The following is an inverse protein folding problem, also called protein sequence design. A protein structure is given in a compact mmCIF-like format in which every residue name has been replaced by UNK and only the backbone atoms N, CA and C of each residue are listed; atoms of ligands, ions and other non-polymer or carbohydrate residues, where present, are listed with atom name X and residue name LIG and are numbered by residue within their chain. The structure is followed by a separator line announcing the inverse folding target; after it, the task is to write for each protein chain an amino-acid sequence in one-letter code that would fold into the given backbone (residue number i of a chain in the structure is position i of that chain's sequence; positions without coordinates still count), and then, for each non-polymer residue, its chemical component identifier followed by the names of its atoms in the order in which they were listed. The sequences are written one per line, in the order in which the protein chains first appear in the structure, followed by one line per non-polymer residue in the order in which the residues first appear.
data_IF_810215715715
#
_entry.id   IF_810215715715
#
_cell.length_a   1.000
_cell.length_b   1.000
_cell.length_c   1.000
_cell.angle_alpha   90.00
_cell.angle_beta   90.00
_cell.angle_gamma   90.00
#
_symmetry.space_group_name_H-M   'P 1'
#
loop_
_entity.id
_entity.type
_entity.pdbx_description
1 polymer ?
#
# COMPACT_ATOMS: atom_id res chain seq x y z
N UNK A 1 12.91 -3.91 -27.34
CA UNK A 1 13.16 -2.55 -26.96
C UNK A 1 12.06 -2.18 -25.58
N UNK A 2 12.62 -1.65 -24.61
CA UNK A 2 11.65 -1.42 -23.12
C UNK A 2 10.88 -0.12 -23.92
N UNK A 3 9.84 0.10 -23.45
CA UNK A 3 8.89 1.11 -24.39
C UNK A 3 7.88 0.99 -23.48
N UNK A 4 7.11 1.98 -23.59
CA UNK A 4 5.75 2.61 -23.50
C UNK A 4 5.33 3.24 -24.01
N UNK A 5 4.31 3.11 -24.94
CA UNK A 5 3.86 3.92 -25.85
C UNK A 5 2.47 4.71 -25.73
N UNK A 6 1.87 5.59 -25.54
CA UNK A 6 0.87 6.67 -25.22
C UNK A 6 0.38 7.61 -26.38
N UNK A 7 -0.35 6.59 -27.35
CA UNK A 7 -1.07 7.38 -28.06
C UNK A 7 0.15 7.39 -29.48
N UNK A 8 1.06 8.71 -29.88
CA UNK A 8 2.12 8.84 -30.95
C UNK A 8 3.08 8.87 -30.08
N UNK A 9 3.10 9.28 -28.91
CA UNK A 9 4.64 9.24 -28.22
C UNK A 9 4.80 7.72 -27.55
N UNK A 10 6.14 7.72 -27.76
CA UNK A 10 6.83 6.63 -27.33
C UNK A 10 8.09 7.27 -26.04
N UNK A 11 7.59 6.47 -25.04
CA UNK A 11 8.98 6.66 -23.33
C UNK A 11 9.69 5.69 -23.70
N UNK A 12 10.99 5.96 -24.14
CA UNK A 12 11.77 5.00 -23.10
C UNK A 12 11.50 4.54 -21.71
N UNK A 13 11.62 2.93 -21.48
CA UNK A 13 11.58 2.82 -20.04
C UNK A 13 13.13 2.19 -19.19
N UNK A 14 13.24 2.97 -18.38
CA UNK A 14 14.61 2.61 -17.47
C UNK A 14 14.13 1.58 -16.97
N UNK A 15 15.07 0.21 -16.84
CA UNK A 15 15.30 -1.20 -16.89
C UNK A 15 15.31 -1.15 -15.48
N UNK A 16 16.44 -0.55 -15.10
CA UNK A 16 17.45 -0.54 -14.35
C UNK A 16 15.93 0.02 -12.35
N UNK A 17 15.38 1.08 -13.20
CA UNK A 17 14.42 1.50 -12.16
C UNK A 17 13.24 0.10 -12.37
N UNK A 18 12.92 0.06 -13.21
CA UNK A 18 11.97 -1.19 -13.27
C UNK A 18 11.87 -2.61 -12.95
N UNK A 19 10.74 -3.10 -12.35
CA UNK A 19 10.88 -4.20 -11.82
C UNK A 19 9.51 -5.01 -11.57
N UNK A 20 9.58 -6.23 -11.42
CA UNK A 20 8.09 -6.96 -11.01
C UNK A 20 8.70 -7.57 -9.59
N UNK A 21 7.65 -7.68 -8.74
CA UNK A 21 7.71 -8.84 -7.28
C UNK A 21 6.53 -8.80 -7.08
N UNK A 22 6.71 -10.55 -6.66
CA UNK A 22 5.44 -11.44 -6.69
C UNK A 22 5.54 -11.77 -4.93
N UNK A 23 4.52 -11.57 -4.78
CA UNK A 23 4.41 -11.71 -3.11
C UNK A 23 2.96 -12.57 -2.55
N UNK A 24 2.98 -13.25 -1.56
CA UNK A 24 1.74 -13.85 -0.97
C UNK A 24 1.38 -12.73 -0.05
N UNK A 25 -0.36 -12.82 -0.18
CA UNK A 25 -0.62 -11.87 0.78
C UNK A 25 -1.91 -12.62 1.70
N UNK A 26 -1.13 -13.75 2.66
CA UNK A 26 -1.43 -14.44 4.20
C UNK A 26 -2.36 -14.26 4.75
N UNK A 27 -3.02 -12.61 4.39
CA UNK A 27 -3.76 -12.26 5.47
C UNK A 27 -5.17 -12.84 4.73
N UNK A 28 -5.02 -12.69 3.31
CA UNK A 28 -6.58 -13.21 3.13
C UNK A 28 -6.82 -15.06 2.89
N UNK A 29 -8.04 -15.25 2.84
CA UNK A 29 -8.52 -16.18 2.61
C UNK A 29 -9.18 -16.85 1.46
N UNK A 30 -8.94 -17.69 0.31
CA UNK A 30 -7.57 -18.19 0.31
C UNK A 30 -6.45 -17.26 -0.12
N UNK A 31 -5.43 -17.69 0.77
CA UNK A 31 -4.12 -17.04 0.33
C UNK A 31 -4.20 -17.12 -1.03
N UNK A 32 -3.70 -15.19 -1.60
CA UNK A 32 -3.61 -14.68 -2.49
C UNK A 32 -2.02 -14.81 -3.23
N UNK A 33 -2.25 -14.70 -4.26
CA UNK A 33 0.07 -14.40 -4.75
C UNK A 33 -0.83 -12.62 -5.86
N UNK A 34 -0.11 -12.27 -5.19
CA UNK A 34 -0.01 -10.45 -5.35
C UNK A 34 1.22 -9.66 -6.36
N UNK A 35 1.17 -9.47 -7.29
CA UNK A 35 2.36 -9.16 -8.58
C UNK A 35 2.27 -7.53 -7.40
N UNK A 36 3.38 -6.74 -7.81
CA UNK A 36 3.30 -5.44 -7.50
C UNK A 36 4.71 -5.15 -9.39
N UNK A 37 4.07 -4.35 -9.84
CA UNK A 37 4.63 -3.89 -11.71
C UNK A 37 5.17 -2.18 -11.68
N UNK A 38 6.34 -2.12 -11.38
CA UNK A 38 6.53 -1.04 -11.17
C UNK A 38 7.64 -0.45 -12.70
N UNK A 39 7.09 0.50 -13.43
CA UNK A 39 7.79 0.81 -14.48
C UNK A 39 8.06 2.11 -14.28
N UNK A 40 9.02 2.83 -14.74
CA UNK A 40 9.69 3.96 -14.90
C UNK A 40 10.16 4.83 -16.38
N UNK A 41 9.70 5.69 -16.84
CA UNK A 41 10.08 6.34 -17.87
C UNK A 41 11.77 6.93 -16.84
N UNK A 42 12.71 6.98 -18.62
CA UNK A 42 13.65 8.13 -18.42
C UNK A 42 12.95 9.46 -18.54
N UNK A 43 12.05 9.96 -19.58
CA UNK A 43 11.51 11.02 -19.19
C UNK A 43 10.48 11.19 -19.86
N UNK A 44 9.24 12.17 -19.86
CA UNK A 44 8.06 12.42 -20.63
C UNK A 44 7.54 13.51 -20.95
N UNK A 45 7.54 14.14 -22.14
CA UNK A 45 7.46 14.75 -23.51
C UNK A 45 6.53 16.03 -23.20
N UNK A 46 5.48 15.99 -21.78
CA UNK A 46 4.37 16.35 -21.76
C UNK A 46 4.29 17.81 -21.53
N UNK A 47 5.10 18.40 -20.72
CA UNK A 47 5.54 19.68 -20.46
C UNK A 47 7.08 20.02 -20.30
N UNK A 48 7.13 21.37 -20.52
CA UNK A 48 8.20 22.07 -20.85
C UNK A 48 9.20 21.93 -19.25
N UNK A 49 10.06 20.70 -19.42
CA UNK A 49 10.81 20.63 -18.11
C UNK A 49 11.62 19.10 -17.99
N UNK A 50 12.84 18.90 -17.84
CA UNK A 50 13.28 17.34 -17.42
C UNK A 50 12.50 16.94 -16.55
N UNK A 51 11.39 16.28 -16.79
CA UNK A 51 10.58 15.18 -16.01
C UNK A 51 10.60 13.85 -16.17
N UNK A 52 10.75 13.00 -15.48
CA UNK A 52 10.39 11.68 -15.43
C UNK A 52 8.84 10.95 -14.83
N UNK A 53 7.78 10.15 -15.60
CA UNK A 53 6.75 9.64 -15.86
C UNK A 53 6.82 8.54 -15.23
N UNK A 54 6.33 7.56 -13.95
CA UNK A 54 6.06 6.65 -13.62
C UNK A 54 4.70 5.96 -13.63
N UNK A 55 5.02 4.71 -14.27
CA UNK A 55 4.03 4.15 -14.29
C UNK A 55 3.99 2.95 -13.24
N UNK A 56 2.80 2.82 -12.28
CA UNK A 56 2.84 2.31 -10.81
C UNK A 56 1.82 1.40 -11.37
N UNK A 57 1.62 -0.22 -10.91
CA UNK A 57 0.49 -1.25 -10.96
C UNK A 57 0.94 -1.83 -9.32
N UNK A 58 0.36 -1.61 -8.62
CA UNK A 58 -0.14 -1.53 -7.31
C UNK A 58 -0.70 -2.85 -7.27
N UNK A 59 -0.38 -4.44 -6.86
CA UNK A 59 -1.33 -4.95 -6.11
C UNK A 59 -2.25 -5.81 -6.97
N UNK A 60 -1.55 -6.54 -8.33
CA UNK A 60 -2.29 -7.02 -9.41
C UNK A 60 -2.84 -8.36 -8.66
N UNK A 61 -3.95 -8.70 -7.88
CA UNK A 61 -4.30 -9.75 -7.92
C UNK A 61 -4.48 -10.75 -8.49
N UNK A 62 -4.13 -12.12 -8.35
CA UNK A 62 -5.17 -13.42 -9.11
C UNK A 62 -4.80 -14.01 -8.18
N UNK A 63 -6.44 -14.22 -8.02
CA UNK A 63 -6.44 -15.82 -7.09
C UNK A 63 -6.07 -17.10 -7.71
N UNK A 64 -5.51 -17.58 -8.45
CA UNK A 64 -4.75 -18.41 -8.70
C UNK A 64 -3.16 -18.23 -9.25
N UNK A 65 -1.95 -18.48 -8.72
CA UNK A 65 -0.83 -18.91 -9.47
C UNK A 65 0.19 -18.18 -9.50
N UNK A 66 1.64 -18.72 -9.54
CA UNK A 66 2.95 -17.58 -9.71
C UNK A 66 3.30 -17.57 -10.58
N UNK A 67 3.89 -16.15 -11.10
CA UNK A 67 4.16 -16.01 -12.05
C UNK A 67 4.68 -16.70 -13.30
N UNK A 68 5.46 -17.54 -13.02
CA UNK A 68 5.68 -18.73 -13.74
C UNK A 68 4.52 -19.54 -14.41
N UNK A 69 3.59 -19.53 -13.57
CA UNK A 69 2.12 -20.52 -14.51
C UNK A 69 1.79 -19.58 -15.24
N UNK A 70 1.46 -18.18 -15.56
CA UNK A 70 1.02 -17.13 -16.43
C UNK A 70 1.80 -17.09 -17.55
N UNK A 71 2.91 -17.58 -17.62
CA UNK A 71 3.77 -17.08 -19.25
C UNK A 71 3.14 -17.82 -20.03
N UNK A 72 3.35 -17.50 -21.46
CA UNK A 72 2.57 -17.60 -22.32
C UNK A 72 0.67 -17.10 -22.16
N UNK A 73 0.04 -16.69 -21.31
CA UNK A 73 -1.19 -16.50 -20.92
C UNK A 73 -1.36 -15.11 -20.81
N UNK A 74 -2.77 -14.44 -21.61
CA UNK A 74 -3.39 -13.19 -21.73
C UNK A 74 -3.96 -13.40 -20.84
N UNK A 75 -3.96 -12.31 -19.43
CA UNK A 75 -5.01 -12.12 -18.11
C UNK A 75 -5.31 -10.66 -18.74
N UNK A 76 -6.69 -10.84 -18.68
CA UNK A 76 -7.61 -9.24 -18.56
C UNK A 76 -7.95 -8.83 -17.66
N UNK A 77 -7.72 -7.72 -17.11
CA UNK A 77 -7.71 -7.33 -15.83
C UNK A 77 -9.07 -6.51 -15.65
N UNK A 78 -9.77 -6.62 -14.83
CA UNK A 78 -11.20 -5.78 -14.18
C UNK A 78 -11.55 -5.73 -13.30
N UNK A 79 -10.73 -4.51 -13.00
CA UNK A 79 -11.50 -3.31 -11.83
C UNK A 79 -10.48 -3.41 -10.44
N UNK A 80 -9.34 -2.90 -10.35
CA UNK A 80 -8.08 -2.36 -9.22
C UNK A 80 -8.41 -1.28 -8.45
N UNK A 81 -8.68 -1.96 -6.65
CA UNK A 81 -8.43 -0.77 -5.97
C UNK A 81 -7.29 0.33 -5.20
N UNK A 82 -7.97 1.35 -4.99
CA UNK A 82 -6.96 2.53 -4.70
C UNK A 82 -6.33 2.51 -3.64
N UNK A 83 -4.80 2.69 -3.66
CA UNK A 83 -4.05 3.57 -2.40
C UNK A 83 -3.29 4.87 -3.10
N UNK A 84 -3.99 6.11 -2.10
CA UNK A 84 -3.21 7.45 -2.00
C UNK A 84 -2.14 8.18 -1.18
N UNK A 85 -1.29 8.34 -1.95
CA UNK A 85 -0.44 9.33 -0.95
C UNK A 85 -0.11 10.43 -1.91
N UNK A 86 0.06 11.38 -1.59
CA UNK A 86 0.00 12.57 -1.75
C UNK A 86 1.62 13.05 -2.04
N UNK A 87 2.49 13.35 -3.06
CA UNK A 87 3.09 14.23 -3.66
C UNK A 87 4.11 14.29 -5.29
N UNK A 88 3.35 15.24 -5.86
CA UNK A 88 4.13 15.58 -7.36
C UNK A 88 4.31 14.98 -8.50
N UNK A 89 3.99 15.46 -9.47
CA UNK A 89 4.57 15.94 -10.71
C UNK A 89 4.10 15.02 -11.84
N UNK A 90 4.46 13.98 -12.04
CA UNK A 90 4.31 12.85 -13.08
C UNK A 90 4.03 11.70 -12.83
N UNK A 91 2.90 11.52 -12.84
CA UNK A 91 2.42 10.19 -12.61
C UNK A 91 0.82 10.10 -13.15
N UNK A 92 1.39 8.32 -13.99
CA UNK A 92 0.66 7.68 -15.09
C UNK A 92 0.23 6.61 -14.15
N UNK A 93 -0.91 7.00 -12.86
CA UNK A 93 -1.51 5.84 -12.58
C UNK A 93 -2.30 4.59 -13.38
N UNK A 94 -1.30 3.85 -13.86
CA UNK A 94 -2.60 2.91 -14.18
C UNK A 94 -3.00 1.44 -13.49
N UNK A 95 -3.42 2.25 -12.68
CA UNK A 95 -4.71 1.60 -11.64
C UNK A 95 -5.82 2.12 -10.88
N UNK A 96 -5.28 3.57 -11.16
CA UNK A 96 -6.81 4.16 -10.19
C UNK A 96 -8.08 4.14 -11.43
N UNK A 97 -9.14 3.26 -10.55
CA UNK A 97 -10.60 3.19 -10.82
C UNK A 97 -10.97 3.30 -12.29
N UNK A 98 -11.79 2.30 -12.75
CA UNK A 98 -12.97 2.82 -13.73
C UNK A 98 -12.55 3.38 -15.25
N UNK A 99 -11.32 3.45 -14.97
CA UNK A 99 -11.07 4.88 -16.68
C UNK A 99 -9.38 3.69 -17.13
N UNK A 100 -10.28 2.58 -17.61
CA UNK A 100 -9.27 1.61 -18.29
C UNK A 100 -9.87 0.72 -18.95
N UNK A 101 -10.49 0.22 -20.22
CA UNK A 101 -10.89 -0.53 -21.30
C UNK A 101 -9.98 -1.24 -21.94
N UNK A 102 -10.48 -2.48 -21.79
CA UNK A 102 -9.58 -3.53 -22.92
C UNK A 102 -8.07 -3.82 -22.49
N UNK A 103 -8.09 -3.51 -21.13
CA UNK A 103 -6.80 -4.28 -20.52
C UNK A 103 -6.43 -5.47 -20.54
N UNK A 104 -4.98 -5.72 -21.08
CA UNK A 104 -4.35 -6.71 -21.03
C UNK A 104 -3.25 -7.50 -20.78
N UNK A 105 -3.03 -7.91 -20.09
CA UNK A 105 -1.34 -8.09 -19.70
C UNK A 105 -1.22 -9.72 -20.28
N UNK A 106 0.25 -9.53 -20.21
CA UNK A 106 1.01 -11.02 -21.61
C UNK A 106 2.55 -11.01 -20.97
N UNK A 107 2.55 -12.14 -19.93
CA UNK A 107 3.81 -12.48 -19.66
C UNK A 107 4.25 -13.36 -20.82
N UNK A 108 5.22 -13.13 -21.44
CA UNK A 108 5.25 -13.93 -23.04
C UNK A 108 6.51 -15.05 -22.58
N UNK A 109 7.71 -14.73 -21.41
CA UNK A 109 8.26 -15.56 -21.21
C UNK A 109 9.44 -15.36 -20.08
N UNK A 110 9.95 -15.97 -18.92
CA UNK A 110 11.06 -16.14 -17.94
C UNK A 110 12.10 -16.15 -18.47
N UNK A 111 13.08 -15.88 -18.68
CA UNK A 111 14.84 -16.36 -18.68
C UNK A 111 15.61 -15.29 -17.98
N UNK A 112 16.47 -15.74 -17.20
CA UNK A 112 17.23 -15.32 -16.52
C UNK A 112 16.89 -14.50 -14.98
N UNK A 113 16.21 -14.54 -14.65
CA UNK A 113 15.33 -14.31 -13.39
C UNK A 113 14.71 -12.46 -14.47
N UNK A 114 14.52 -12.61 -15.28
CA UNK A 114 13.49 -11.62 -16.12
C UNK A 114 12.60 -12.37 -16.66
N UNK A 115 11.65 -11.29 -16.62
CA UNK A 115 10.14 -11.47 -17.08
C UNK A 115 10.00 -10.16 -18.38
N UNK A 116 9.40 -10.91 -19.10
CA UNK A 116 8.92 -10.34 -20.61
C UNK A 116 7.62 -9.78 -20.43
N UNK A 117 7.72 -8.57 -20.33
CA UNK A 117 5.91 -8.31 -20.16
C UNK A 117 5.29 -7.37 -21.59
N UNK A 118 4.25 -7.74 -21.69
CA UNK A 118 3.78 -6.91 -23.17
C UNK A 118 2.87 -6.84 -22.40
N UNK A 119 2.07 -5.14 -22.10
CA UNK A 119 0.76 -4.85 -21.63
C UNK A 119 0.25 -4.00 -22.48
N UNK A 120 -1.18 -4.28 -22.79
CA UNK A 120 -1.95 -2.45 -23.53
C UNK A 120 -3.44 -2.87 -23.00
N UNK A 121 -3.74 -2.06 -23.31
CA UNK A 121 -5.36 -1.21 -22.91
C UNK A 121 -5.64 -0.02 -23.38
N UNK A 122 -6.69 0.71 -22.97
CA UNK A 122 -7.76 2.18 -23.26
C UNK A 122 -7.57 2.82 -22.26
N UNK A 123 -6.90 3.99 -21.95
CA UNK A 123 -7.21 5.08 -21.20
C UNK A 123 -8.40 5.89 -21.58
N UNK A 124 -9.31 5.75 -20.69
CA UNK A 124 -10.98 6.64 -20.87
C UNK A 124 -10.68 7.46 -20.96
N UNK A 125 -10.29 8.29 -19.53
CA UNK A 125 -9.75 9.71 -19.45
C UNK A 125 -8.38 10.11 -19.49
N UNK A 126 -7.21 10.95 -19.63
CA UNK A 126 -6.29 11.56 -19.22
C UNK A 126 -6.50 12.91 -18.48
N UNK A 127 -6.55 12.71 -17.12
CA UNK A 127 -6.70 14.29 -16.32
C UNK A 127 -5.86 14.95 -16.58
N UNK A 128 -5.56 15.62 -18.34
CA UNK A 128 -4.66 17.15 -18.58
C UNK A 128 -6.28 17.98 -18.86
N UNK A 129 -6.06 18.65 -19.58
CA UNK A 129 -6.74 19.76 -20.04
C UNK A 129 -6.11 19.62 -21.06
N UNK A 130 -7.82 19.67 -21.74
CA UNK A 130 -7.07 19.68 -24.04
C UNK A 130 -8.53 18.90 -24.24
N UNK A 131 -8.95 18.73 -25.83
CA UNK A 131 -9.49 17.97 -26.27
C UNK A 131 -9.06 16.39 -26.58
N UNK A 132 -7.86 16.28 -26.15
CA UNK A 132 -7.35 15.29 -26.64
C UNK A 132 -7.19 14.07 -25.85
N UNK A 133 -7.68 13.85 -24.99
CA UNK A 133 -7.94 13.00 -23.33
C UNK A 133 -8.74 11.95 -23.02
N UNK A 134 -9.61 11.95 -24.43
CA UNK A 134 -10.69 10.29 -23.81
C UNK A 134 -10.28 9.28 -25.07
N UNK A 135 -10.30 8.70 -24.13
CA UNK A 135 -9.92 6.57 -25.06
C UNK A 135 -8.93 6.55 -25.87
N UNK A 136 -7.86 6.90 -24.56
CA UNK A 136 -6.24 7.25 -25.53
C UNK A 136 -5.47 5.71 -25.20
N UNK A 137 -5.24 4.72 -26.41
CA UNK A 137 -4.61 3.99 -26.18
C UNK A 137 -3.12 3.76 -25.81
N UNK A 138 -2.82 2.79 -24.96
CA UNK A 138 -1.27 2.29 -24.28
C UNK A 138 -1.14 1.05 -24.87
N UNK A 139 0.22 1.07 -25.56
CA UNK A 139 1.42 -0.22 -25.26
C UNK A 139 2.76 -0.28 -24.32
N UNK A 140 2.75 -0.92 -23.41
CA UNK A 140 3.52 -1.22 -22.90
C UNK A 140 4.62 -2.60 -23.55
N UNK A 141 5.84 -2.45 -23.98
CA UNK A 141 6.62 -3.64 -23.75
C UNK A 141 7.88 -3.77 -23.04
N UNK A 142 7.96 -4.40 -22.17
CA UNK A 142 9.02 -4.33 -21.12
C UNK A 142 9.71 -5.40 -20.84
N UNK A 143 11.51 -5.45 -20.41
CA UNK A 143 11.95 -6.76 -19.92
C UNK A 143 12.38 -6.27 -18.48
N UNK A 144 11.35 -6.92 -17.61
CA UNK A 144 11.34 -6.35 -15.71
C UNK A 144 12.53 -7.67 -15.30
N UNK A 145 13.08 -7.04 -14.70
CA UNK A 145 13.69 -7.86 -13.24
C UNK A 145 12.69 -8.62 -12.71
N UNK A 146 12.74 -9.68 -12.09
CA UNK A 146 11.96 -10.51 -11.20
C UNK A 146 12.72 -10.04 -9.88
N UNK A 147 12.50 -9.27 -9.04
CA UNK A 147 12.73 -8.65 -7.92
C UNK A 147 12.53 -9.93 -7.63
N UNK A 148 13.53 -11.12 -6.52
CA UNK A 148 13.04 -12.40 -5.39
C UNK A 148 12.80 -11.58 -4.46
N UNK A 149 12.32 -12.30 -3.07
CA UNK A 149 12.00 -11.71 -1.71
C UNK A 149 13.75 -11.91 -1.66
N UNK A 150 14.13 -10.34 -2.05
CA UNK A 150 14.87 -9.65 -0.83
C UNK A 150 13.96 -8.54 0.33
N UNK A 151 13.77 -9.27 1.31
CA UNK A 151 13.67 -8.39 2.69
C UNK A 151 13.30 -6.89 2.25
N UNK A 152 11.79 -7.12 1.78
CA UNK A 152 12.04 -5.40 0.95
C UNK A 152 12.18 -4.60 2.12
N UNK A 153 13.17 -3.80 2.47
CA UNK A 153 13.71 -2.68 3.15
C UNK A 153 12.60 -1.43 2.94
N UNK A 154 11.76 -1.78 1.54
CA UNK A 154 11.23 -0.33 1.03
C UNK A 154 9.66 -1.30 0.86
N UNK A 155 9.00 -2.54 1.67
CA UNK A 155 7.66 -2.62 1.74
C UNK A 155 7.84 -3.43 3.16
N UNK A 156 7.33 -2.29 3.85
CA UNK A 156 7.18 -2.96 5.46
C UNK A 156 5.18 -3.40 5.16
N UNK A 157 5.16 -4.91 5.93
CA UNK A 157 3.32 -5.34 6.02
C UNK A 157 3.77 -3.96 6.91
N UNK A 158 2.18 -4.33 7.36
CA UNK A 158 1.37 -2.96 8.15
C UNK A 158 2.10 -3.12 9.38
N UNK A 159 2.39 -4.57 10.06
CA UNK A 159 3.12 -4.94 11.15
C UNK A 159 4.43 -3.91 11.24
N UNK A 160 5.03 -3.85 10.15
CA UNK A 160 6.34 -3.71 10.01
C UNK A 160 6.54 -2.23 10.13
N UNK A 161 5.30 -1.32 9.32
CA UNK A 161 4.93 -0.26 9.60
C UNK A 161 4.19 0.63 10.80
N UNK A 162 3.62 -0.33 11.33
CA UNK A 162 3.77 0.14 12.62
C UNK A 162 4.44 0.09 13.45
N UNK A 163 5.45 -1.21 13.78
CA UNK A 163 6.23 -1.38 14.66
C UNK A 163 7.78 0.04 13.80
N UNK A 164 7.94 0.45 12.90
CA UNK A 164 8.55 1.69 13.02
C UNK A 164 7.98 2.68 13.32
N UNK A 165 6.55 3.22 13.29
CA UNK A 165 6.08 4.22 13.68
C UNK A 165 6.65 4.35 14.99
N UNK A 166 6.08 3.16 15.98
CA UNK A 166 6.29 3.01 17.32
C UNK A 166 7.79 3.52 17.68
N UNK A 167 8.57 2.99 17.00
CA UNK A 167 10.25 3.15 16.60
C UNK A 167 10.53 4.88 16.93
N UNK A 168 9.43 5.54 16.11
CA UNK A 168 9.06 7.25 16.21
C UNK A 168 8.98 8.20 17.10
N UNK A 169 7.94 7.20 18.23
CA UNK A 169 7.52 7.81 19.55
C UNK A 169 8.61 8.55 20.13
N UNK A 170 8.29 9.60 20.85
CA UNK A 170 9.26 10.69 21.67
C UNK A 170 8.55 11.16 22.54
N UNK A 171 9.58 12.25 23.15
CA UNK A 171 8.92 13.44 23.86
C UNK A 171 7.60 14.52 23.51
N UNK A 172 7.51 14.19 21.91
CA UNK A 172 6.71 15.35 21.57
C UNK A 172 5.17 15.20 20.92
N UNK A 173 4.67 15.90 21.53
CA UNK A 173 2.92 15.43 21.96
C UNK A 173 2.18 15.22 19.92
N UNK A 174 2.95 16.30 18.72
CA UNK A 174 2.31 16.59 18.02
C UNK A 174 3.07 15.19 16.43
N UNK A 175 4.01 14.95 17.13
CA UNK A 175 4.50 13.64 17.10
C UNK A 175 3.82 12.40 17.07
N UNK A 176 3.93 12.27 18.95
CA UNK A 176 3.20 10.85 18.98
C UNK A 176 1.38 11.24 18.57
N UNK A 177 0.91 12.49 18.52
CA UNK A 177 -0.82 12.29 17.90
C UNK A 177 -0.81 11.64 16.02
N UNK A 178 0.52 12.20 15.41
CA UNK A 178 0.30 11.55 13.78
C UNK A 178 0.64 10.26 14.20
N UNK A 179 1.64 10.13 14.60
CA UNK A 179 2.02 8.33 15.06
C UNK A 179 0.82 7.54 15.46
N UNK A 180 0.12 8.13 16.36
CA UNK A 180 -1.26 7.23 16.78
C UNK A 180 -2.37 7.51 15.19
N UNK A 181 -2.31 8.35 15.01
CA UNK A 181 -3.65 8.25 13.58
C UNK A 181 -2.85 7.97 12.59
N UNK A 182 -2.09 7.18 12.11
CA UNK A 182 -0.91 6.87 11.32
C UNK A 182 -1.52 4.95 11.94
N UNK A 183 -1.45 4.59 13.08
CA UNK A 183 -1.54 3.47 13.61
C UNK A 183 -2.90 3.33 13.38
N UNK A 184 -4.35 4.02 13.69
CA UNK A 184 -5.72 3.88 13.37
C UNK A 184 -5.53 3.70 11.91
N UNK A 185 -5.08 4.46 11.34
CA UNK A 185 -5.78 4.25 9.67
C UNK A 185 -5.09 2.61 9.55
N UNK A 186 -4.09 2.33 9.82
CA UNK A 186 -3.51 1.36 9.41
C UNK A 186 -4.23 0.11 9.95
N UNK A 187 -4.75 -0.11 11.05
CA UNK A 187 -5.61 -1.03 12.01
C UNK A 187 -7.19 -0.86 11.33
N UNK A 188 -7.72 0.11 11.11
CA UNK A 188 -9.17 -0.14 10.60
C UNK A 188 -9.24 -0.65 9.12
N UNK A 189 -8.31 -0.68 8.39
CA UNK A 189 -8.03 -1.28 7.28
C UNK A 189 -7.10 -2.91 7.24
N UNK A 190 -5.99 -2.80 8.13
CA UNK A 190 -5.23 -4.57 8.15
C UNK A 190 -5.11 -5.36 9.15
N UNK A 191 -5.41 -6.47 9.44
CA UNK A 191 -4.66 -7.30 10.69
C UNK A 191 -3.31 -6.95 10.77
N UNK A 192 -2.69 -6.77 12.09
CA UNK A 192 -2.03 -6.92 12.23
C UNK A 192 -1.22 -8.30 13.15
N UNK A 193 0.14 -9.03 12.73
CA UNK A 193 0.65 -9.74 13.64
C UNK A 193 0.44 -9.67 15.05
N UNK A 194 0.64 -10.76 15.88
CA UNK A 194 0.78 -10.84 17.41
C UNK A 194 1.75 -9.33 17.82
N UNK A 195 3.15 -9.74 17.40
CA UNK A 195 4.52 -9.07 17.56
C UNK A 195 3.91 -7.18 17.48
N UNK A 196 3.30 -6.69 16.41
CA UNK A 196 2.89 -5.08 16.40
C UNK A 196 2.23 -4.90 17.03
N UNK A 197 0.73 -5.72 17.77
CA UNK A 197 -0.16 -5.67 18.69
C UNK A 197 -0.06 -5.82 20.08
N UNK A 198 1.33 -6.43 20.44
CA UNK A 198 2.36 -6.32 21.75
C UNK A 198 2.90 -5.19 21.73
N UNK A 199 3.64 -4.43 20.90
CA UNK A 199 4.49 -3.04 20.80
C UNK A 199 3.48 -2.22 21.01
N UNK A 200 2.02 -1.90 20.29
CA UNK A 200 0.87 -0.84 20.50
C UNK A 200 0.59 -0.89 22.17
N UNK A 201 0.12 -2.35 22.75
CA UNK A 201 0.24 -2.47 24.09
C UNK A 201 1.23 -2.02 24.92
N UNK A 202 2.64 -1.66 24.46
CA UNK A 202 3.38 -1.78 25.40
C UNK A 202 3.83 0.08 25.50
N UNK A 203 3.54 0.41 23.90
CA UNK A 203 3.40 1.60 23.86
C UNK A 203 2.36 2.33 24.94
N UNK A 204 1.78 2.35 24.97
CA UNK A 204 0.33 2.88 25.20
C UNK A 204 0.34 2.58 26.61
N UNK A 205 1.50 1.37 27.48
CA UNK A 205 1.39 1.27 28.59
C UNK A 205 2.70 1.97 29.12
N UNK A 206 3.21 3.24 28.26
CA UNK A 206 4.77 3.57 28.51
C UNK A 206 4.21 5.04 29.28
N UNK A 207 4.55 4.88 30.64
CA UNK A 207 4.38 6.61 31.16
C UNK A 207 4.96 7.96 30.48
N UNK A 208 5.88 7.66 29.98
CA UNK A 208 6.13 8.82 29.06
C UNK A 208 5.81 8.76 28.13
N UNK A 209 4.97 8.45 27.32
CA UNK A 209 3.89 8.41 26.02
C UNK A 209 3.21 8.66 26.70
N UNK A 210 2.36 8.34 27.72
CA UNK A 210 1.25 8.73 28.06
C UNK A 210 0.90 9.98 28.65
N UNK A 211 2.14 10.75 28.99
CA UNK A 211 2.70 12.23 29.52
C UNK A 211 2.51 13.15 28.46
N UNK A 212 2.67 12.66 27.07
CA UNK A 212 2.45 13.71 26.39
C UNK A 212 1.13 13.87 25.56
N UNK A 213 -0.01 13.28 26.36
CA UNK A 213 -1.76 13.50 25.96
C UNK A 213 -2.15 13.83 27.35
N UNK A 214 -1.59 13.96 28.58
CA UNK A 214 -2.14 14.24 29.58
C UNK A 214 -3.30 15.64 29.42
N UNK A 215 -2.88 16.24 28.58
CA UNK A 215 -3.97 17.60 28.14
C UNK A 215 -5.14 17.66 26.95
N UNK A 216 -4.99 16.07 26.20
CA UNK A 216 -5.35 16.18 24.70
C UNK A 216 -5.33 14.39 25.30
N UNK A 217 -6.37 14.24 25.78
CA UNK A 217 -6.74 12.95 25.42
C UNK A 217 -7.77 12.21 24.52
N UNK A 218 -7.78 12.85 23.22
CA UNK A 218 -9.41 12.25 22.81
C UNK A 218 -8.71 11.56 21.36
N UNK A 219 -7.55 11.22 20.95
CA UNK A 219 -7.01 10.30 20.11
C UNK A 219 -6.80 9.72 21.43
N UNK A 220 -6.67 9.22 22.43
CA UNK A 220 -5.75 7.86 23.07
C UNK A 220 -7.40 7.32 22.98
N UNK A 221 -8.53 7.87 23.09
CA UNK A 221 -10.17 7.60 23.28
C UNK A 221 -10.45 6.70 21.82
N UNK A 222 -9.93 7.79 21.06
CA UNK A 222 -9.84 7.11 19.62
C UNK A 222 -8.97 5.81 19.20
N UNK A 223 -8.64 5.42 19.42
CA UNK A 223 -7.77 4.41 19.86
C UNK A 223 -8.20 3.36 20.59
N UNK A 224 -8.48 4.07 21.87
CA UNK A 224 -8.74 2.56 22.42
C UNK A 224 -9.74 2.01 22.59
N UNK A 225 -10.96 2.83 21.79
CA UNK A 225 -12.01 2.53 21.32
C UNK A 225 -12.22 1.59 20.35
N UNK A 226 -11.19 1.24 19.56
CA UNK A 226 -10.44 0.52 18.00
C UNK A 226 -10.26 -0.96 19.16
N UNK A 227 -9.80 -0.61 20.48
CA UNK A 227 -9.29 -2.40 20.94
C UNK A 227 -10.22 -3.10 21.71
N UNK A 228 -11.20 -2.27 21.95
CA UNK A 228 -12.29 -2.24 22.77
C UNK A 228 -13.72 -2.39 22.21
N UNK A 229 -14.13 -1.84 21.06
CA UNK A 229 -15.50 -1.97 20.56
C UNK A 229 -15.26 -2.96 19.01
N UNK A 230 -15.58 -3.98 19.01
CA UNK A 230 -16.03 -4.35 17.28
C UNK A 230 -17.17 -3.47 16.99
N UNK A 231 -16.44 -2.52 16.28
CA UNK A 231 -17.37 -2.01 15.29
C UNK A 231 -17.23 -2.70 13.96
N UNK A 232 -18.71 -3.26 13.56
CA UNK A 232 -18.66 -3.77 12.15
C UNK A 232 -17.65 -3.57 10.73
N UNK A 233 -17.77 -2.24 11.31
CA UNK A 233 -17.20 -1.90 9.63
C UNK A 233 -15.33 -1.56 10.15
N UNK A 234 -15.07 -2.05 10.38
CA UNK A 234 -13.53 -2.10 11.26
C UNK A 234 -13.05 -3.86 11.18
N UNK A 235 -11.76 -3.71 10.75
CA UNK A 235 -10.97 -5.17 11.55
C UNK A 235 -10.81 -5.23 12.66
N UNK A 236 -11.40 -6.46 13.05
CA UNK A 236 -11.74 -6.88 14.37
C UNK A 236 -10.23 -7.22 15.50
N UNK A 237 -9.60 -6.96 16.06
CA UNK A 237 -8.60 -6.88 17.07
C UNK A 237 -9.18 -8.39 17.61
N UNK A 238 -7.91 -9.28 17.23
CA UNK A 238 -8.15 -10.87 17.97
C UNK A 238 -8.61 -10.35 19.64
N UNK A 239 -9.67 -11.48 20.10
CA UNK A 239 -10.31 -11.00 21.51
C UNK A 239 -9.06 -11.66 22.77
N UNK A 240 -8.52 -11.94 22.23
CA UNK A 240 -7.23 -12.69 22.99
C UNK A 240 -6.56 -11.58 23.59
N UNK A 241 -6.24 -10.85 22.61
CA UNK A 241 -5.82 -9.58 22.25
C UNK A 241 -5.62 -8.48 23.66
N UNK A 242 -6.86 -8.26 22.48
CA UNK A 242 -8.46 -7.27 23.40
C UNK A 242 -7.95 -7.29 24.77
N UNK A 243 -8.75 -8.57 25.04
CA UNK A 243 -8.70 -8.88 26.60
C UNK A 243 -7.50 -8.43 27.53
N UNK A 244 -6.24 -9.12 26.94
CA UNK A 244 -4.63 -8.70 27.33
C UNK A 244 -4.56 -7.47 27.64
N UNK A 245 -4.46 -6.61 26.63
CA UNK A 245 -4.90 -4.78 26.13
C UNK A 245 -5.34 -4.35 27.37
N UNK A 246 -6.96 -5.08 27.27
CA UNK A 246 -7.87 -4.19 28.44
C UNK A 246 -7.07 -4.37 30.08
N UNK A 247 -6.96 -5.43 30.49
CA UNK A 247 -6.23 -5.78 31.69
C UNK A 247 -5.36 -4.93 32.26
N UNK A 248 -4.21 -4.64 31.40
CA UNK A 248 -2.83 -4.37 31.42
C UNK A 248 -3.25 -2.51 31.82
N UNK A 249 -4.13 -2.27 30.47
CA UNK A 249 -4.45 -0.50 30.56
C UNK A 249 -5.22 0.01 32.09
N UNK A 250 -6.19 -1.12 32.02
CA UNK A 250 -7.37 -0.77 33.62
C UNK A 250 -6.41 -0.79 34.83
N UNK A 251 -5.20 -0.27 34.69
CA UNK A 251 -4.40 -0.29 36.33
C UNK A 251 -3.54 0.94 35.55
N UNK A 252 -3.52 1.54 34.93
CA UNK A 252 -3.30 2.86 34.49
C UNK A 252 -4.33 3.69 34.68
N UNK A 253 -4.20 4.87 35.56
CA UNK A 253 -5.29 5.34 35.68
C UNK A 253 -5.57 6.73 34.69
N UNK A 254 -4.99 7.48 33.96
CA UNK A 254 -5.12 7.71 32.88
C UNK A 254 -6.11 7.14 31.76
N UNK A 255 -5.79 5.71 31.12
CA UNK A 255 -6.63 5.04 31.00
C UNK A 255 -7.64 4.29 30.96
N UNK A 256 -7.34 4.21 32.54
CA UNK A 256 -9.09 3.23 33.29
C UNK A 256 -10.02 4.59 33.04
N UNK A 257 -9.89 5.77 33.26
CA UNK A 257 -10.86 6.78 33.42
C UNK A 257 -11.31 6.82 31.71
N UNK A 258 -10.22 6.42 30.44
CA UNK A 258 -10.82 6.42 29.18
C UNK A 258 -11.61 5.35 28.88
N UNK A 259 -11.51 4.54 29.39
CA UNK A 259 -12.37 3.12 29.30
C UNK A 259 -13.51 2.65 29.95
N UNK A 260 -14.00 4.09 30.88
CA UNK A 260 -14.70 4.43 31.31
C UNK A 260 -14.97 3.28 32.65
N UNK A 261 -14.15 3.19 33.41
CA UNK A 261 -14.32 1.89 34.38
C UNK A 261 -14.85 2.97 35.46
N UNK A 262 -14.94 4.17 35.46
CA UNK A 262 -15.10 5.38 36.63
C UNK A 262 -16.52 5.35 36.91
N UNK A 263 -17.75 4.28 36.77
CA UNK A 263 -18.89 5.24 37.68
C UNK A 263 -19.39 3.64 38.25
#
# INVERSE_FOLDING_TARGET
MNTLKIKDYIFPINTEKSFIKEYNQEDLEPVCTVWDIWIQSDEAPFIEGNHSGNIRCEQMMATQGNLQSLVGKTIHIKDAYDYVTDEHLFTFYMFRHNGIKDNEITFEKIENNKVYVHWRGIIEELGFEGEYNNNVPFELSCVLEIKQMVENKDYKSPSTEVLRLIATADDDFDNNQELLDAIIDITDEYRLNDEAYIAIIDLLSSESFLETFEDEIDSLEDFISNFTHFSNDRTPVPQNISKKALKKWRKIDLLAEIIGDHK
#
